data_IF_286398188328
#
_entry.id   IF_286398188328
#
_cell.length_a   1.000
_cell.length_b   1.000
_cell.length_c   1.000
_cell.angle_alpha   90.00
_cell.angle_beta   90.00
_cell.angle_gamma   90.00
#
_symmetry.space_group_name_H-M   'P 1'
#
loop_
_entity.id
_entity.type
_entity.pdbx_description
1 polymer ?
#
# COMPACT_ATOMS: atom_id res chain seq x y z
N UNK A 1 -2.22 20.27 17.08
CA UNK A 1 -1.48 19.74 16.09
C UNK A 1 -1.43 20.03 14.71
N UNK A 2 -0.18 20.74 14.16
CA UNK A 2 -0.23 21.56 12.85
C UNK A 2 0.75 21.01 12.43
N UNK A 3 0.15 20.08 10.91
CA UNK A 3 0.50 19.29 9.95
C UNK A 3 1.79 20.65 8.93
N UNK A 4 3.20 20.34 9.00
CA UNK A 4 3.78 20.91 8.31
C UNK A 4 4.09 20.14 7.33
N UNK A 5 4.95 21.09 6.13
CA UNK A 5 5.24 20.28 5.11
C UNK A 5 6.28 19.73 5.39
N UNK A 6 6.89 19.34 6.20
CA UNK A 6 8.05 18.80 6.48
C UNK A 6 7.38 17.10 7.66
N UNK A 7 6.32 17.29 7.91
CA UNK A 7 5.67 15.88 8.79
C UNK A 7 5.05 15.63 7.32
N UNK A 8 4.67 16.05 6.83
CA UNK A 8 4.61 15.72 4.74
C UNK A 8 5.64 15.46 4.20
N UNK A 9 6.65 15.58 3.91
CA UNK A 9 7.70 15.05 3.38
C UNK A 9 8.12 13.77 3.81
N UNK A 10 8.07 13.71 5.68
CA UNK A 10 8.43 12.58 5.94
C UNK A 10 8.20 11.39 6.19
N UNK A 11 6.41 11.98 6.34
CA UNK A 11 5.44 10.46 5.70
C UNK A 11 5.13 10.18 4.84
N UNK A 12 5.32 10.45 3.49
CA UNK A 12 5.66 10.80 2.23
C UNK A 12 6.91 9.73 2.06
N UNK A 13 7.56 9.87 2.38
CA UNK A 13 9.24 9.07 2.33
C UNK A 13 9.06 7.88 2.93
N UNK A 14 8.34 7.44 4.21
CA UNK A 14 8.88 6.43 4.23
C UNK A 14 7.44 5.51 4.03
N UNK A 15 6.22 6.04 3.64
CA UNK A 15 5.07 4.95 3.08
C UNK A 15 4.98 4.57 1.63
N UNK A 16 6.29 5.66 0.84
CA UNK A 16 5.91 5.50 -0.43
C UNK A 16 6.45 4.14 -0.97
N UNK A 17 7.02 3.48 -0.67
CA UNK A 17 7.21 1.80 -1.07
C UNK A 17 5.66 0.88 -1.44
N UNK A 18 4.87 0.91 -0.32
CA UNK A 18 3.63 0.51 -0.01
C UNK A 18 2.69 1.38 -0.51
N UNK A 19 2.70 2.72 -0.67
CA UNK A 19 2.46 3.86 -2.10
C UNK A 19 1.85 3.11 -3.51
N UNK A 20 3.14 2.72 -3.91
CA UNK A 20 3.63 2.27 -5.13
C UNK A 20 3.02 0.68 -5.18
N UNK A 21 3.35 -0.31 -4.13
CA UNK A 21 3.21 -1.30 -4.13
C UNK A 21 1.75 -1.51 -4.53
N UNK A 22 0.81 -0.53 -3.86
CA UNK A 22 -1.16 -1.01 -4.07
C UNK A 22 -1.17 -0.16 -5.19
N UNK A 23 -1.05 0.84 -5.36
CA UNK A 23 -1.13 1.38 -6.96
C UNK A 23 -1.10 0.59 -8.40
N UNK A 24 0.43 -0.13 -8.03
CA UNK A 24 0.74 -0.76 -9.23
C UNK A 24 0.87 -2.07 -9.43
N UNK A 25 -0.02 -2.77 -8.23
CA UNK A 25 -0.12 -3.91 -8.19
C UNK A 25 -1.51 -4.72 -9.45
N UNK A 26 -2.29 -3.93 -9.94
CA UNK A 26 -3.17 -3.84 -11.03
C UNK A 26 -2.29 -3.69 -12.66
N UNK A 27 -1.29 -3.98 -12.51
CA UNK A 27 -0.43 -3.99 -13.81
C UNK A 27 -0.21 -5.31 -13.76
N UNK A 28 -0.33 -6.33 -13.10
CA UNK A 28 0.39 -7.57 -12.49
C UNK A 28 -0.76 -8.34 -13.65
N UNK A 29 -1.74 -7.96 -14.19
CA UNK A 29 -3.03 -8.60 -15.54
C UNK A 29 -2.02 -8.47 -16.97
N UNK A 30 -1.21 -7.49 -16.59
CA UNK A 30 -0.23 -7.60 -17.66
C UNK A 30 0.93 -8.72 -18.27
N UNK A 31 1.17 -9.49 -17.16
CA UNK A 31 2.30 -10.27 -17.22
C UNK A 31 1.78 -11.52 -16.80
N UNK A 32 0.20 -11.99 -16.44
CA UNK A 32 0.01 -13.04 -16.21
C UNK A 32 -1.94 -12.73 -16.52
N UNK A 33 -1.86 -13.28 -17.34
CA UNK A 33 -3.98 -14.04 -18.43
C UNK A 33 -4.39 -15.08 -16.94
N UNK A 34 -3.56 -15.63 -16.09
CA UNK A 34 -4.38 -17.00 -14.96
C UNK A 34 -3.22 -16.54 -13.52
N UNK A 35 -4.27 -15.54 -12.89
CA UNK A 35 -3.98 -15.58 -11.32
C UNK A 35 -3.70 -16.42 -11.15
N UNK A 36 -3.22 -16.75 -9.93
CA UNK A 36 -3.48 -17.88 -8.82
C UNK A 36 -3.92 -17.66 -7.00
N UNK A 37 -5.13 -17.53 -7.27
CA UNK A 37 -5.64 -17.30 -5.99
C UNK A 37 -5.06 -17.71 -4.90
N UNK A 38 -4.79 -16.69 -3.95
CA UNK A 38 -4.01 -17.11 -2.30
C UNK A 38 -4.98 -18.54 -1.67
N UNK A 39 -6.24 -18.11 -1.77
CA UNK A 39 -7.04 -19.68 -0.80
C UNK A 39 -7.46 -20.22 -1.73
N UNK A 40 -6.34 -20.46 -3.22
CA UNK A 40 -6.62 -22.13 -3.99
C UNK A 40 -8.11 -22.58 -4.12
N UNK A 41 -9.27 -21.21 -3.91
CA UNK A 41 -10.70 -21.60 -4.36
C UNK A 41 -10.82 -21.97 -3.01
N UNK A 42 -10.40 -22.34 -1.55
CA UNK A 42 -11.07 -22.68 -0.53
C UNK A 42 -12.35 -21.60 0.05
N UNK A 43 -12.83 -22.23 0.77
CA UNK A 43 -14.06 -21.54 1.35
C UNK A 43 -14.16 -21.58 3.16
N UNK A 44 -14.43 -20.51 4.00
CA UNK A 44 -14.87 -20.59 4.87
C UNK A 44 -15.91 -20.45 5.21
N UNK A 45 -16.61 -21.40 6.39
CA UNK A 45 -18.02 -20.90 6.13
C UNK A 45 -19.19 -20.64 5.37
N UNK A 46 -18.40 -21.37 4.16
CA UNK A 46 -19.47 -21.47 3.08
C UNK A 46 -19.54 -20.13 2.12
N UNK A 47 -18.16 -19.57 2.56
CA UNK A 47 -17.76 -17.98 1.96
C UNK A 47 -16.31 -18.17 1.07
N UNK A 48 -15.77 -17.94 0.32
CA UNK A 48 -14.50 -17.68 -0.17
C UNK A 48 -13.70 -16.91 1.12
N UNK A 49 -12.30 -17.37 1.28
CA UNK A 49 -11.26 -16.77 2.07
C UNK A 49 -11.24 -15.41 1.71
N UNK A 50 -10.89 -15.28 0.60
CA UNK A 50 -10.17 -14.04 0.22
C UNK A 50 -10.92 -13.63 -0.94
N UNK A 51 -11.21 -14.78 -1.68
CA UNK A 51 -11.67 -14.54 -3.04
C UNK A 51 -10.85 -14.46 -4.19
N UNK A 52 -11.14 -14.71 -5.46
CA UNK A 52 -9.95 -15.11 -6.57
C UNK A 52 -9.66 -13.42 -7.55
N UNK A 53 -9.49 -12.29 -6.87
CA UNK A 53 -8.89 -11.50 -6.94
C UNK A 53 -7.54 -11.06 -5.65
N UNK A 54 -7.40 -11.79 -5.34
CA UNK A 54 -6.83 -12.16 -3.88
C UNK A 54 -5.50 -12.91 -4.73
N UNK A 55 -4.13 -12.41 -5.26
CA UNK A 55 -3.43 -13.61 -5.88
C UNK A 55 -2.05 -13.38 -5.64
N UNK A 56 -1.23 -14.74 -5.58
CA UNK A 56 -0.03 -14.57 -6.06
C UNK A 56 0.89 -13.82 -6.12
N UNK A 57 0.63 -13.66 -7.73
CA UNK A 57 1.39 -12.90 -8.69
C UNK A 57 1.20 -11.46 -8.51
N UNK A 58 -0.02 -11.07 -7.39
CA UNK A 58 -0.20 -9.62 -6.97
C UNK A 58 0.75 -9.46 -5.79
N UNK A 59 0.56 -10.47 -4.79
CA UNK A 59 1.46 -10.36 -3.74
C UNK A 59 2.84 -10.14 -4.10
N UNK A 60 3.44 -11.36 -4.77
CA UNK A 60 4.83 -11.31 -4.92
C UNK A 60 5.13 -10.02 -6.16
N UNK A 61 4.43 -9.09 -6.94
CA UNK A 61 4.46 -8.30 -7.14
C UNK A 61 4.70 -6.92 -6.45
N UNK A 62 3.39 -7.17 -5.64
CA UNK A 62 3.72 -5.83 -4.76
C UNK A 62 4.95 -5.97 -3.97
N UNK A 63 5.10 -6.99 -3.30
CA UNK A 63 6.63 -7.21 -2.34
C UNK A 63 7.85 -7.09 -3.34
N UNK A 64 7.75 -7.31 -4.68
CA UNK A 64 8.73 -6.91 -4.99
C UNK A 64 8.76 -5.25 -5.45
N UNK A 65 7.79 -4.77 -5.61
CA UNK A 65 7.55 -3.10 -6.07
C UNK A 65 8.12 -2.51 -4.81
N UNK A 66 7.82 -2.82 -3.42
CA UNK A 66 7.97 -1.84 -1.98
C UNK A 66 9.17 -2.04 -2.07
N UNK A 67 9.83 -3.74 -2.15
CA UNK A 67 11.13 -3.74 -2.01
C UNK A 67 12.22 -2.90 -2.96
N UNK A 68 12.05 -2.78 -4.07
CA UNK A 68 12.23 -1.93 -4.66
C UNK A 68 13.10 -0.60 -4.94
N UNK A 69 11.51 0.16 -4.37
CA UNK A 69 11.01 1.39 -4.41
C UNK A 69 12.38 1.79 -2.66
N UNK A 70 12.03 0.65 -1.88
CA UNK A 70 12.66 1.15 -0.94
C UNK A 70 14.45 1.32 -0.97
N UNK A 71 14.91 -0.13 -2.25
CA UNK A 71 16.36 -0.09 -2.32
C UNK A 71 16.83 1.61 -3.26
N UNK A 72 15.75 1.73 -4.05
CA UNK A 72 15.76 3.47 -4.77
C UNK A 72 16.06 4.16 -4.03
N UNK A 73 15.09 4.40 -2.90
CA UNK A 73 14.90 5.54 -1.65
C UNK A 73 16.38 5.43 -1.06
N UNK A 74 16.77 4.41 -0.69
CA UNK A 74 18.18 4.01 0.31
C UNK A 74 19.17 4.72 -1.12
N UNK A 75 19.55 4.65 -2.62
CA UNK A 75 20.76 4.83 -3.12
C UNK A 75 20.68 6.64 -3.23
N UNK A 76 19.33 6.72 -3.55
CA UNK A 76 18.91 8.20 -3.70
C UNK A 76 19.16 9.14 -2.18
N UNK A 77 18.85 8.58 -0.81
CA UNK A 77 19.20 9.44 0.21
C UNK A 77 20.40 10.68 -0.12
N UNK A 78 21.98 9.97 -0.54
CA UNK A 78 23.25 11.45 -0.61
C UNK A 78 22.30 11.97 -1.54
N UNK A 79 21.96 11.89 -2.40
CA UNK A 79 21.67 12.89 -3.81
C UNK A 79 20.36 14.01 -3.12
N UNK A 80 19.64 13.49 -2.18
CA UNK A 80 18.22 14.24 -1.89
C UNK A 80 19.00 15.76 -1.00
N UNK A 81 18.08 16.92 -1.14
CA UNK A 81 18.50 17.98 -0.72
C UNK A 81 17.89 18.38 0.83
N UNK A 82 17.96 16.68 2.07
CA UNK A 82 17.31 16.92 3.09
C UNK A 82 18.48 17.40 4.08
N UNK A 83 19.33 17.76 3.99
CA UNK A 83 20.07 18.67 4.63
C UNK A 83 20.33 20.24 4.64
N UNK A 84 19.19 20.60 3.29
CA UNK A 84 19.27 21.75 3.23
C UNK A 84 17.76 22.35 3.83
N UNK A 85 17.27 21.71 4.48
CA UNK A 85 15.99 21.86 5.36
C UNK A 85 15.76 22.58 6.34
N UNK A 86 15.48 23.87 6.68
CA UNK A 86 15.85 24.93 8.18
C UNK A 86 15.03 24.37 9.36
N UNK A 87 14.79 22.71 9.02
CA UNK A 87 14.30 22.01 10.61
C UNK A 87 15.03 20.81 10.45
N UNK A 88 15.64 20.35 11.67
CA UNK A 88 16.00 18.95 11.39
C UNK A 88 14.94 17.89 10.87
N UNK A 89 14.91 16.89 9.71
CA UNK A 89 13.67 15.96 9.51
C UNK A 89 14.57 14.84 9.98
N UNK A 90 13.05 14.45 10.29
CA UNK A 90 13.12 12.50 10.74
C UNK A 90 13.17 11.32 10.15
N UNK A 91 13.94 11.82 8.36
CA UNK A 91 13.80 11.08 7.48
C UNK A 91 14.61 9.38 7.81
N UNK A 92 13.60 8.71 7.39
CA UNK A 92 13.96 6.79 7.55
C UNK A 92 14.84 6.40 6.88
N UNK A 93 15.89 5.94 7.57
CA UNK A 93 17.05 5.15 6.16
C UNK A 93 16.24 4.43 6.14
N UNK A 94 15.80 3.96 4.71
CA UNK A 94 15.11 3.03 3.91
C UNK A 94 16.35 2.02 3.21
N UNK A 95 15.72 0.77 3.08
CA UNK A 95 16.33 -0.24 2.56
C UNK A 95 15.64 -0.82 2.01
N UNK A 96 16.11 -2.03 1.12
CA UNK A 96 15.68 -3.47 0.75
C UNK A 96 14.35 -4.20 1.41
N UNK A 97 15.21 -4.09 2.79
CA UNK A 97 13.82 -5.13 3.91
C UNK A 97 12.68 -4.43 3.90
N UNK A 98 13.19 -2.79 4.22
CA UNK A 98 11.96 -1.91 4.86
C UNK A 98 10.60 -1.77 3.63
N UNK A 99 11.42 -1.28 2.47
CA UNK A 99 10.71 -1.50 1.25
C UNK A 99 9.20 -2.84 0.91
N UNK A 100 10.39 -3.81 0.99
CA UNK A 100 9.97 -5.50 1.01
C UNK A 100 8.62 -5.56 1.95
N UNK A 101 8.76 -4.95 3.65
CA UNK A 101 7.80 -5.08 4.52
C UNK A 101 6.66 -4.27 4.29
N UNK A 102 6.96 -3.23 4.07
CA UNK A 102 5.62 -2.31 3.68
C UNK A 102 4.97 -2.75 2.36
N UNK A 103 5.41 -2.92 1.24
CA UNK A 103 4.74 -3.56 0.20
C UNK A 103 4.45 -4.96 0.63
N UNK A 104 4.62 -5.81 1.20
CA UNK A 104 4.33 -6.99 2.01
C UNK A 104 2.99 -6.72 2.71
N UNK A 105 3.13 -6.19 3.50
CA UNK A 105 2.17 -5.53 4.67
C UNK A 105 1.33 -4.85 4.20
N UNK A 106 0.72 -3.81 3.09
CA UNK A 106 0.15 -3.24 2.19
C UNK A 106 -0.41 -4.74 1.25
N UNK A 107 0.21 -5.07 0.72
CA UNK A 107 -0.52 -6.36 -0.10
C UNK A 107 -1.60 -7.58 1.30
N UNK A 108 -0.86 -7.76 2.60
CA UNK A 108 -1.37 -8.41 3.75
C UNK A 108 -2.53 -7.59 3.99
N UNK A 109 -2.53 -6.36 4.44
CA UNK A 109 -3.41 -5.36 5.08
C UNK A 109 -4.75 -5.57 3.99
N UNK A 110 -4.73 -5.31 2.38
CA UNK A 110 -5.29 -5.64 1.22
C UNK A 110 -6.54 -7.30 1.58
N UNK A 111 -5.45 -8.52 1.61
CA UNK A 111 -6.05 -9.39 2.16
C UNK A 111 -7.00 -9.67 2.66
N UNK A 112 -6.50 -8.79 4.09
CA UNK A 112 -7.48 -8.94 5.51
C UNK A 112 -8.59 -8.60 5.23
N UNK A 113 -9.00 -7.03 4.47
CA UNK A 113 -9.48 -6.54 3.74
C UNK A 113 -10.74 -7.17 3.75
N UNK A 114 -10.50 -8.02 2.19
CA UNK A 114 -10.80 -9.11 1.39
C UNK A 114 -11.79 -10.25 2.35
N UNK A 115 -10.61 -10.58 2.97
CA UNK A 115 -11.50 -11.23 4.20
C UNK A 115 -12.55 -11.04 4.99
N UNK A 116 -12.66 -9.96 5.22
CA UNK A 116 -13.41 -9.47 6.16
C UNK A 116 -14.64 -8.81 5.08
N UNK A 117 -14.71 -8.67 4.03
CA UNK A 117 -15.68 -8.55 2.97
C UNK A 117 -16.15 -9.57 2.84
N UNK A 118 -15.48 -10.73 2.53
CA UNK A 118 -16.18 -12.30 2.55
C UNK A 118 -17.29 -12.51 3.56
N UNK A 119 -16.50 -11.96 5.22
CA UNK A 119 -17.36 -12.10 5.88
C UNK A 119 -18.62 -11.51 6.18
N UNK A 120 -18.81 -10.23 5.65
CA UNK A 120 -19.45 -9.60 5.83
C UNK A 120 -19.99 -9.33 4.62
N UNK A 121 -20.44 -10.76 3.65
CA UNK A 121 -21.28 -11.38 2.70
C UNK A 121 -21.30 -9.71 1.03
N UNK A 122 -20.08 -9.52 1.57
CA UNK A 122 -19.70 -8.25 0.38
C UNK A 122 -18.90 -8.98 -0.63
N UNK A 123 -19.64 -9.24 -2.00
CA UNK A 123 -18.89 -9.45 -3.25
C UNK A 123 -17.80 -8.84 -3.46
N UNK A 124 -16.81 -9.99 -4.29
CA UNK A 124 -15.49 -9.47 -4.80
C UNK A 124 -15.63 -8.34 -5.49
N UNK A 125 -14.54 -7.32 -5.78
CA UNK A 125 -14.84 -6.00 -6.36
C UNK A 125 -15.96 -4.99 -5.78
N UNK A 126 -16.32 -5.28 -4.50
CA UNK A 126 -17.73 -4.65 -4.44
C UNK A 126 -17.09 -3.56 -3.34
N UNK A 127 -17.22 -2.25 -3.17
CA UNK A 127 -16.92 -1.39 -2.44
C UNK A 127 -17.27 -1.42 -0.45
N UNK A 128 -15.79 -1.37 -0.19
CA UNK A 128 -16.15 -1.34 1.40
C UNK A 128 -15.65 -0.16 1.88
N UNK A 129 -16.19 1.42 1.86
CA UNK A 129 -15.95 2.53 2.05
C UNK A 129 -15.13 2.63 3.37
N UNK A 130 -13.86 3.31 3.31
CA UNK A 130 -13.31 3.72 4.44
C UNK A 130 -12.10 2.62 4.33
N UNK A 131 -12.60 1.44 4.40
CA UNK A 131 -11.49 0.15 4.92
C UNK A 131 -10.58 -0.30 3.78
N UNK A 132 -11.22 -0.05 2.35
CA UNK A 132 -10.63 -0.18 1.28
C UNK A 132 -9.52 0.87 0.76
N UNK A 133 -9.64 1.82 1.67
CA UNK A 133 -8.60 2.96 1.50
C UNK A 133 -7.46 2.93 2.33
N UNK A 134 -7.57 2.87 3.58
CA UNK A 134 -6.82 2.55 4.82
C UNK A 134 -5.88 0.92 5.14
N UNK A 135 -6.64 -0.13 4.26
CA UNK A 135 -6.22 -1.54 4.71
C UNK A 135 -5.00 -1.53 4.83
N UNK A 136 -4.17 -1.16 3.69
CA UNK A 136 -2.61 -1.30 2.69
C UNK A 136 -1.79 -0.52 3.52
N UNK A 137 -2.31 0.79 4.03
CA UNK A 137 -1.69 1.79 5.18
C UNK A 137 -1.24 1.01 6.24
N UNK A 138 -2.63 0.44 6.73
CA UNK A 138 -2.31 -0.31 8.13
C UNK A 138 -1.71 -1.76 8.31
N UNK A 139 -1.85 -2.29 7.05
CA UNK A 139 -1.13 -3.26 7.01
C UNK A 139 0.50 -2.81 6.53
N UNK A 140 0.78 -2.00 5.69
CA UNK A 140 2.10 -1.49 5.87
C UNK A 140 2.95 -0.69 7.57
N UNK A 141 1.79 0.23 8.03
CA UNK A 141 2.55 0.05 9.17
C UNK A 141 2.55 -1.11 10.70
N UNK A 142 1.98 -1.66 9.99
CA UNK A 142 2.04 -3.10 10.98
C UNK A 142 3.20 -3.95 10.89
N UNK A 143 3.24 -4.18 9.23
CA UNK A 143 4.75 -5.08 9.32
C UNK A 143 5.97 -4.36 9.34
N UNK A 144 6.10 -3.12 8.71
CA UNK A 144 7.41 -1.96 9.03
C UNK A 144 7.71 -1.71 10.39
N UNK A 145 6.66 -1.84 11.05
CA UNK A 145 7.02 -1.72 12.53
C UNK A 145 7.56 -2.72 13.32
N UNK A 146 8.10 -4.06 12.71
CA UNK A 146 8.84 -4.95 13.16
C UNK A 146 10.58 -4.61 13.20
N UNK A 147 10.60 -3.07 12.07
CA UNK A 147 11.93 -3.08 11.61
C UNK A 147 12.20 -1.43 12.36
N UNK A 148 11.29 -0.60 12.16
CA UNK A 148 11.76 0.93 12.60
C UNK A 148 10.04 1.21 13.30
N UNK A 149 10.00 2.51 13.97
CA UNK A 149 9.12 3.16 14.69
C UNK A 149 8.09 4.13 14.08
N UNK A 150 7.31 4.24 13.78
CA UNK A 150 6.06 5.28 13.25
C UNK A 150 6.12 6.63 14.54
N UNK A 151 6.36 7.74 13.99
CA UNK A 151 5.35 8.78 14.36
C UNK A 151 4.54 9.16 14.30
N UNK A 152 3.95 9.19 15.64
CA UNK A 152 2.19 9.16 15.72
C UNK A 152 1.43 10.60 14.57
N UNK A 153 2.34 11.66 14.32
CA UNK A 153 1.99 12.47 13.31
C UNK A 153 1.62 12.05 11.59
N UNK A 154 2.67 11.13 11.32
CA UNK A 154 3.04 10.54 10.27
C UNK A 154 1.79 9.84 9.71
N UNK A 155 1.03 8.69 10.95
CA UNK A 155 0.08 7.91 11.19
C UNK A 155 -0.93 8.57 10.91
N UNK A 156 -1.55 9.90 11.81
CA UNK A 156 -2.56 10.64 11.61
C UNK A 156 -2.30 11.30 10.17
N UNK A 157 -1.19 11.85 9.81
CA UNK A 157 -1.09 12.69 8.50
C UNK A 157 -1.62 11.58 7.40
N UNK A 158 -1.12 10.65 7.28
CA UNK A 158 -0.85 9.54 6.39
C UNK A 158 -2.62 8.75 6.34
N UNK A 159 -3.67 9.03 7.57
CA UNK A 159 -4.69 8.43 8.01
C UNK A 159 -5.69 9.51 6.81
N UNK A 160 -5.38 10.75 6.84
CA UNK A 160 -6.29 12.15 6.58
C UNK A 160 -5.99 12.27 5.13
N UNK A 161 -4.65 12.15 4.69
CA UNK A 161 -4.23 12.25 3.11
C UNK A 161 -4.45 10.92 2.61
N UNK A 162 -4.24 9.57 2.79
CA UNK A 162 -4.19 8.80 2.06
C UNK A 162 -5.84 8.61 1.23
N UNK A 163 -7.41 8.53 1.64
CA UNK A 163 -8.43 9.15 1.07
C UNK A 163 -8.39 9.69 -0.33
N UNK A 164 -7.36 10.81 -0.14
CA UNK A 164 -7.20 11.68 -1.45
C UNK A 164 -6.71 11.21 -2.19
N UNK A 165 -5.28 10.82 -1.78
CA UNK A 165 -4.53 10.04 -2.79
C UNK A 165 -5.19 8.84 -3.16
N UNK A 166 -6.36 7.96 -2.78
CA UNK A 166 -6.88 7.38 -3.56
C UNK A 166 -7.96 7.20 -4.40
N UNK A 167 -8.92 8.26 -3.85
CA UNK A 167 -9.90 8.99 -4.85
C UNK A 167 -8.96 9.53 -6.29
N UNK A 168 -7.83 10.27 -6.18
CA UNK A 168 -6.81 10.76 -7.32
C UNK A 168 -6.39 9.60 -8.05
N UNK A 169 -6.30 8.56 -7.27
CA UNK A 169 -5.25 7.28 -8.29
C UNK A 169 -6.05 6.66 -9.07
N UNK A 170 -7.29 6.35 -8.58
CA UNK A 170 -8.84 5.83 -8.96
C UNK A 170 -9.13 6.15 -10.16
N UNK A 171 -9.47 7.77 -10.34
CA UNK A 171 -9.91 8.89 -11.53
C UNK A 171 -8.66 8.59 -12.13
N UNK A 172 -7.16 8.63 -12.01
CA UNK A 172 -6.13 8.61 -13.16
C UNK A 172 -6.18 7.54 -13.79
N UNK A 173 -6.99 6.15 -12.72
CA UNK A 173 -6.69 4.77 -13.11
C UNK A 173 -7.76 4.31 -14.38
N UNK A 174 -8.64 5.38 -14.00
CA UNK A 174 -10.43 5.29 -14.74
C UNK A 174 -9.94 6.26 -16.09
N UNK A 175 -9.52 7.12 -16.16
CA UNK A 175 -9.12 7.70 -17.13
C UNK A 175 -7.88 7.19 -17.81
N UNK A 176 -7.00 6.87 -17.89
CA UNK A 176 -6.18 5.97 -18.45
C UNK A 176 -6.91 4.03 -18.88
N UNK A 177 -8.10 3.60 -18.59
CA UNK A 177 -8.44 2.99 -18.86
C UNK A 177 -7.80 1.76 -18.44
N UNK A 178 -6.97 1.60 -17.01
CA UNK A 178 -7.00 0.81 -16.45
C UNK A 178 -7.99 0.07 -15.44
N UNK A 179 -8.71 0.78 -15.19
CA UNK A 179 -10.03 0.62 -13.94
C UNK A 179 -11.18 0.98 -14.90
N UNK A 180 -11.83 -0.08 -14.15
CA UNK A 180 -13.67 -0.15 -14.83
C UNK A 180 -14.45 1.21 -14.56
N UNK A 181 -13.54 1.33 -13.12
CA UNK A 181 -14.61 2.09 -12.61
C UNK A 181 -13.65 3.36 -11.43
N UNK A 182 -14.20 4.40 -11.67
CA UNK A 182 -13.61 5.74 -10.64
C UNK A 182 -13.10 5.88 -9.43
N UNK A 183 -13.81 4.51 -8.66
CA UNK A 183 -13.85 3.96 -7.03
C UNK A 183 -12.85 3.07 -6.72
#
# INVERSE_FOLDING_TARGET
>A
MVFDIYTLVESIWVILPAYVANGLVSLVRFFTKKPHPIDFGKTWKGKPVFGKNKTWEGLMFGCLIGMLIGWIEMLSFPFLPFHMSPVPLKIIPMSALLGFLLGFGAMAGDAVESFLKRRLNIKPGKPLPVLDQLDFLIGAVVFSSLVMSWEWEWIVLLIILTPVFHFVANITGYLLKIKKHPW
#
